data_IF_760867473476
#
_entry.id   IF_760867473476
#
_cell.length_a   1.000
_cell.length_b   1.000
_cell.length_c   1.000
_cell.angle_alpha   90.00
_cell.angle_beta   90.00
_cell.angle_gamma   90.00
#
_symmetry.space_group_name_H-M   'P 1'
#
loop_
_entity.id
_entity.type
_entity.pdbx_description
1 polymer ?
#
# COMPACT_ATOMS: atom_id res chain seq x y z
N UNK A 1 -29.92 42.47 -47.92
CA UNK A 1 -29.96 42.25 -49.45
C UNK A 1 -30.00 41.00 -49.98
N UNK A 2 -30.24 40.20 -50.61
CA UNK A 2 -30.30 38.88 -51.06
C UNK A 2 -29.88 37.30 -50.05
N UNK A 3 -30.58 36.78 -50.22
CA UNK A 3 -30.94 35.08 -50.31
C UNK A 3 -30.97 35.07 -51.53
N UNK A 4 -30.23 34.01 -52.04
CA UNK A 4 -31.37 32.58 -52.23
C UNK A 4 -30.37 31.06 -52.70
N UNK A 5 -30.55 30.06 -52.66
CA UNK A 5 -32.09 29.18 -51.91
C UNK A 5 -31.61 27.61 -52.78
N UNK A 6 -31.55 26.26 -52.14
CA UNK A 6 -31.98 25.30 -52.42
C UNK A 6 -31.62 24.23 -53.32
N UNK A 7 -31.42 23.08 -54.03
CA UNK A 7 -32.25 22.02 -53.55
C UNK A 7 -31.18 21.02 -54.60
N UNK A 8 -31.79 19.75 -54.05
CA UNK A 8 -32.13 18.32 -54.10
C UNK A 8 -31.12 17.39 -55.08
N UNK A 9 -30.87 16.40 -55.02
CA UNK A 9 -31.88 15.25 -55.50
C UNK A 9 -30.74 13.52 -55.08
N UNK A 10 -31.42 12.84 -54.59
CA UNK A 10 -30.81 11.38 -55.11
C UNK A 10 -31.84 10.45 -55.67
N UNK A 11 -31.52 9.22 -56.38
CA UNK A 11 -32.18 7.95 -55.87
C UNK A 11 -31.29 6.75 -56.88
N UNK A 12 -31.35 6.01 -55.98
CA UNK A 12 -31.56 4.28 -56.22
C UNK A 12 -30.18 3.95 -56.87
N UNK A 13 -29.65 2.35 -56.37
CA UNK A 13 -30.55 1.14 -56.34
C UNK A 13 -29.48 0.23 -55.73
N UNK A 14 -30.58 -0.67 -55.20
CA UNK A 14 -30.14 -1.96 -54.17
C UNK A 14 -29.49 -3.37 -54.67
N UNK A 15 -28.61 -4.05 -54.11
CA UNK A 15 -27.90 -5.22 -54.60
C UNK A 15 -28.19 -6.15 -53.30
N UNK A 16 -29.16 -7.21 -52.64
CA UNK A 16 -29.35 -7.85 -51.36
C UNK A 16 -28.88 -9.18 -51.84
N UNK A 17 -27.65 -9.74 -50.87
CA UNK A 17 -27.10 -10.71 -51.54
C UNK A 17 -26.58 -11.46 -50.05
N UNK A 18 -27.95 -12.16 -49.65
CA UNK A 18 -27.81 -13.14 -48.43
C UNK A 18 -26.97 -14.70 -48.88
N UNK A 19 -25.84 -14.59 -48.60
CA UNK A 19 -25.25 -15.93 -48.61
C UNK A 19 -25.44 -16.40 -47.06
N UNK A 20 -26.76 -17.28 -46.75
CA UNK A 20 -26.38 -18.61 -45.39
C UNK A 20 -25.14 -19.27 -45.85
N UNK A 21 -23.90 -19.50 -45.04
CA UNK A 21 -23.36 -20.36 -44.99
C UNK A 21 -22.59 -21.41 -43.34
N UNK A 22 -22.71 -22.84 -43.49
CA UNK A 22 -22.92 -23.14 -42.15
C UNK A 22 -21.54 -23.00 -41.28
N UNK A 23 -21.39 -22.74 -40.15
CA UNK A 23 -21.16 -23.10 -38.79
C UNK A 23 -19.44 -23.38 -39.55
N UNK A 24 -18.38 -22.21 -39.12
CA UNK A 24 -16.99 -22.75 -38.74
C UNK A 24 -16.91 -22.54 -36.74
N UNK A 25 -16.31 -23.62 -36.34
CA UNK A 25 -16.54 -23.75 -35.03
C UNK A 25 -15.71 -22.63 -34.31
N UNK A 26 -16.76 -21.79 -33.65
CA UNK A 26 -15.84 -20.89 -32.98
C UNK A 26 -15.62 -21.51 -31.76
N UNK A 27 -14.32 -21.83 -31.30
CA UNK A 27 -13.28 -21.79 -30.55
C UNK A 27 -13.35 -20.94 -29.20
N UNK A 28 -14.83 -20.71 -28.56
CA UNK A 28 -14.94 -20.43 -27.58
C UNK A 28 -13.48 -20.55 -26.14
N UNK A 29 -12.47 -19.69 -26.58
CA UNK A 29 -11.78 -19.80 -25.43
C UNK A 29 -12.83 -18.55 -24.54
N UNK A 30 -13.08 -19.67 -23.66
CA UNK A 30 -14.01 -19.45 -22.25
C UNK A 30 -12.89 -18.64 -20.99
N UNK A 31 -13.53 -17.56 -20.97
CA UNK A 31 -12.32 -16.82 -19.62
C UNK A 31 -11.71 -18.07 -18.37
N UNK A 32 -10.47 -18.05 -18.44
CA UNK A 32 -10.36 -19.12 -17.41
C UNK A 32 -9.68 -17.80 -16.82
N UNK A 33 -10.68 -17.96 -15.37
CA UNK A 33 -10.71 -17.87 -14.13
C UNK A 33 -9.24 -17.93 -13.68
N UNK A 34 -7.92 -17.34 -13.47
CA UNK A 34 -6.55 -17.56 -12.68
C UNK A 34 -6.98 -17.96 -11.41
N UNK A 35 -6.79 -19.87 -11.57
CA UNK A 35 -6.37 -20.32 -10.25
C UNK A 35 -5.18 -20.10 -9.44
N UNK A 36 -5.29 -18.74 -8.82
CA UNK A 36 -3.59 -18.29 -7.92
C UNK A 36 -4.14 -19.04 -6.70
N UNK A 37 -3.84 -20.23 -6.81
CA UNK A 37 -3.68 -20.49 -5.29
C UNK A 37 -3.47 -19.83 -4.27
N UNK A 38 -4.27 -19.37 -3.43
CA UNK A 38 -3.98 -18.17 -2.34
C UNK A 38 -2.42 -18.90 -1.95
N UNK A 39 -1.23 -17.93 -1.39
CA UNK A 39 -0.15 -18.31 -0.73
C UNK A 39 -0.57 -18.37 0.59
N UNK A 40 -0.13 -19.77 1.36
CA UNK A 40 0.20 -20.09 2.63
C UNK A 40 0.33 -18.95 3.62
N UNK A 41 -0.57 -19.10 4.56
CA UNK A 41 -0.77 -18.13 6.00
C UNK A 41 0.91 -17.98 6.81
N UNK A 42 1.34 -19.28 6.23
CA UNK A 42 3.00 -19.59 6.78
C UNK A 42 3.73 -18.40 5.90
N UNK A 43 3.52 -18.32 4.65
CA UNK A 43 4.09 -17.48 3.57
C UNK A 43 4.58 -16.08 3.97
N UNK A 44 3.06 -15.80 4.62
CA UNK A 44 2.89 -14.47 4.53
C UNK A 44 3.30 -13.80 6.17
N UNK A 45 3.19 -14.40 6.74
CA UNK A 45 3.74 -15.01 8.59
C UNK A 45 5.51 -14.41 8.57
N UNK A 46 6.20 -15.10 7.44
CA UNK A 46 7.23 -15.59 7.41
C UNK A 46 7.70 -13.88 6.41
N UNK A 47 7.22 -13.53 5.55
CA UNK A 47 7.39 -12.39 4.84
C UNK A 47 7.62 -11.07 5.67
N UNK A 48 6.39 -11.39 7.03
CA UNK A 48 6.30 -10.06 8.32
C UNK A 48 7.50 -10.29 8.79
N UNK A 49 7.95 -11.77 9.12
CA UNK A 49 9.24 -11.38 9.96
C UNK A 49 10.78 -11.10 9.55
N UNK A 50 10.59 -11.75 8.17
CA UNK A 50 11.91 -10.98 7.64
C UNK A 50 11.71 -9.22 7.32
N UNK A 51 10.36 -8.76 7.36
CA UNK A 51 10.52 -7.26 7.12
C UNK A 51 10.84 -7.07 8.24
N UNK A 52 11.07 -7.06 9.40
CA UNK A 52 10.82 -6.95 10.67
C UNK A 52 12.39 -6.81 10.95
N UNK A 53 12.89 -7.89 10.86
CA UNK A 53 14.83 -8.07 10.72
C UNK A 53 15.12 -7.22 9.66
N UNK A 54 15.12 -7.28 8.47
CA UNK A 54 15.51 -5.92 7.83
C UNK A 54 15.89 -4.42 8.31
N UNK A 55 13.86 -4.14 9.01
CA UNK A 55 14.08 -3.09 9.40
C UNK A 55 15.08 -2.56 10.89
N UNK A 56 15.39 -4.12 11.12
CA UNK A 56 16.07 -3.84 12.73
C UNK A 56 17.68 -4.03 12.29
N UNK A 57 18.17 -4.11 11.25
CA UNK A 57 19.28 -4.26 10.78
C UNK A 57 19.57 -2.74 10.02
N UNK A 58 18.51 -2.67 8.92
CA UNK A 58 18.75 -0.98 9.05
C UNK A 58 18.71 -0.32 9.66
N UNK A 59 17.92 0.30 11.01
CA UNK A 59 17.93 1.17 12.29
C UNK A 59 19.29 0.99 12.71
N UNK A 60 19.42 -0.63 13.07
CA UNK A 60 21.28 -0.73 13.34
C UNK A 60 21.99 0.43 12.93
N UNK A 61 22.12 -0.10 11.52
CA UNK A 61 23.25 0.32 10.99
C UNK A 61 22.90 2.26 10.57
N UNK A 62 21.85 2.63 10.27
CA UNK A 62 21.64 3.69 11.03
C UNK A 62 22.04 4.84 11.93
N UNK A 63 21.81 4.10 12.85
CA UNK A 63 22.04 4.46 14.48
C UNK A 63 23.44 4.76 14.76
N UNK A 64 24.18 3.65 13.78
CA UNK A 64 25.86 3.09 14.48
C UNK A 64 25.38 2.48 15.44
N UNK A 65 24.95 1.97 16.00
CA UNK A 65 25.18 1.33 17.56
C UNK A 65 26.48 0.47 17.57
N UNK A 66 26.82 0.81 19.14
CA UNK A 66 27.77 0.57 19.27
C UNK A 66 27.84 -0.55 20.52
N UNK A 67 29.24 -1.50 20.46
CA UNK A 67 29.12 -2.71 21.49
C UNK A 67 28.00 -2.05 22.80
N UNK A 68 28.81 -1.14 23.27
CA UNK A 68 28.50 -0.10 24.31
C UNK A 68 26.68 0.22 24.28
N UNK A 69 26.20 -0.12 23.36
CA UNK A 69 25.20 0.32 23.38
C UNK A 69 23.94 -1.43 22.80
N UNK A 70 24.87 -2.37 22.58
CA UNK A 70 23.93 -3.36 22.37
C UNK A 70 22.88 -4.14 23.36
N UNK A 71 22.98 -4.09 24.47
CA UNK A 71 22.15 -4.16 25.84
C UNK A 71 20.91 -3.19 25.52
N UNK A 72 21.21 -2.36 25.28
CA UNK A 72 19.35 -1.45 25.15
C UNK A 72 19.13 -1.62 23.30
N UNK A 73 19.80 -1.78 22.91
CA UNK A 73 19.73 -2.04 21.09
C UNK A 73 18.71 -3.43 21.19
N UNK A 74 19.23 -4.44 21.41
CA UNK A 74 18.90 -5.97 21.87
C UNK A 74 17.39 -5.81 22.76
N UNK A 75 17.30 -4.99 23.37
CA UNK A 75 15.77 -4.75 23.77
C UNK A 75 14.79 -4.14 23.27
N UNK A 76 15.04 -3.15 22.41
CA UNK A 76 14.36 -2.23 21.67
C UNK A 76 14.53 -3.22 20.53
N UNK A 77 15.33 -4.02 19.54
CA UNK A 77 14.58 -5.07 18.72
C UNK A 77 14.00 -5.97 18.95
N UNK A 78 13.95 -6.96 20.18
CA UNK A 78 13.26 -7.75 20.90
C UNK A 78 11.83 -7.13 20.72
N UNK A 79 11.71 -6.23 21.38
CA UNK A 79 10.36 -5.31 20.99
C UNK A 79 9.74 -5.51 20.29
N UNK A 80 10.39 -5.11 19.16
CA UNK A 80 10.14 -4.65 17.38
C UNK A 80 9.58 -6.04 17.33
N UNK A 81 10.36 -7.73 17.73
CA UNK A 81 10.21 -8.53 17.15
C UNK A 81 8.68 -9.35 17.77
N UNK A 82 8.43 -9.01 19.36
CA UNK A 82 7.57 -9.21 19.63
C UNK A 82 6.17 -8.38 19.63
N UNK A 83 6.31 -7.32 19.29
CA UNK A 83 5.40 -6.57 18.83
C UNK A 83 4.54 -7.09 17.31
N UNK A 84 5.43 -7.56 16.27
CA UNK A 84 5.18 -7.90 15.12
C UNK A 84 4.21 -9.55 15.00
N UNK A 85 4.84 -10.13 16.03
CA UNK A 85 4.55 -11.53 16.19
C UNK A 85 3.04 -11.67 16.93
N UNK A 86 2.57 -10.53 18.03
CA UNK A 86 1.57 -10.20 18.65
C UNK A 86 0.67 -9.40 17.57
N UNK A 87 0.57 -9.03 16.97
CA UNK A 87 0.32 -8.26 15.74
C UNK A 87 -0.23 -9.39 14.49
N UNK A 88 0.62 -10.34 13.78
CA UNK A 88 0.12 -11.04 13.21
C UNK A 88 -0.87 -12.35 13.83
N UNK A 89 -0.53 -12.84 15.06
CA UNK A 89 -0.97 -13.65 15.91
C UNK A 89 -2.84 -12.72 15.86
N UNK A 90 -3.03 -11.46 16.30
CA UNK A 90 -4.40 -11.36 16.53
C UNK A 90 -4.92 -10.95 14.72
N UNK A 91 -3.95 -10.68 14.08
CA UNK A 91 -4.79 -10.40 12.99
C UNK A 91 -5.60 -11.83 12.26
N UNK A 92 -4.02 -12.73 12.21
CA UNK A 92 -4.59 -14.30 11.87
C UNK A 92 -5.66 -14.89 13.33
N UNK A 93 -5.84 -14.91 13.98
CA UNK A 93 -7.06 -15.07 15.38
C UNK A 93 -8.47 -14.35 14.28
N UNK A 94 -8.06 -12.94 14.20
CA UNK A 94 -9.65 -12.19 14.06
C UNK A 94 -9.89 -12.69 12.57
N UNK A 95 -8.74 -12.74 11.26
CA UNK A 95 -9.48 -13.53 9.89
C UNK A 95 -10.04 -14.58 9.90
N UNK A 96 -9.59 -15.32 11.28
CA UNK A 96 -10.44 -17.05 11.31
C UNK A 96 -12.05 -17.12 12.02
N UNK A 97 -12.06 -16.24 12.53
CA UNK A 97 -13.42 -16.02 13.54
C UNK A 97 -14.06 -14.99 12.41
N UNK A 98 -13.51 -14.02 12.01
CA UNK A 98 -14.72 -12.64 11.30
C UNK A 98 -15.92 -13.18 10.37
N UNK A 99 -15.03 -14.51 9.51
CA UNK A 99 -16.68 -14.63 9.01
C UNK A 99 -17.80 -15.24 9.27
N UNK A 100 -17.77 -15.73 10.85
CA UNK A 100 -18.51 -16.47 11.68
C UNK A 100 -19.26 -15.35 12.81
N UNK A 101 -18.41 -14.03 12.99
CA UNK A 101 -19.03 -13.49 14.15
C UNK A 101 -20.21 -12.26 13.48
N UNK A 102 -21.42 -11.65 14.65
CA UNK A 102 -21.96 -10.50 14.49
C UNK A 102 -21.88 -9.25 14.27
N UNK A 103 -21.99 -8.60 13.60
CA UNK A 103 -21.52 -7.22 13.33
C UNK A 103 -21.19 -6.91 14.72
N UNK A 104 -21.90 -6.91 16.01
CA UNK A 104 -21.28 -6.29 17.56
C UNK A 104 -19.88 -6.70 17.52
N UNK A 105 -20.03 -7.61 17.08
CA UNK A 105 -18.64 -9.15 17.68
C UNK A 105 -17.32 -8.64 16.78
N UNK A 106 -17.56 -8.67 15.40
CA UNK A 106 -16.88 -7.45 13.99
C UNK A 106 -16.45 -6.48 14.63
N UNK A 107 -17.47 -5.47 15.25
CA UNK A 107 -16.86 -3.98 15.62
C UNK A 107 -15.85 -4.14 16.94
N UNK A 108 -16.07 -4.73 17.77
CA UNK A 108 -15.81 -5.30 19.27
C UNK A 108 -14.22 -5.57 18.86
N UNK A 109 -14.10 -6.96 17.82
CA UNK A 109 -13.18 -7.52 17.51
C UNK A 109 -11.90 -6.45 16.90
N UNK A 110 -12.50 -5.55 16.06
CA UNK A 110 -11.54 -4.29 15.64
C UNK A 110 -11.09 -3.58 17.08
N UNK A 111 -11.94 -3.12 17.67
CA UNK A 111 -11.61 -2.48 19.18
C UNK A 111 -10.26 -3.17 19.66
N UNK A 112 -10.16 -4.29 19.72
CA UNK A 112 -9.30 -5.31 20.38
C UNK A 112 -7.57 -4.87 19.96
N UNK A 113 -8.39 -5.23 18.52
CA UNK A 113 -6.84 -4.99 17.92
C UNK A 113 -6.25 -3.63 17.97
N UNK A 114 -7.16 -2.67 17.90
CA UNK A 114 -6.70 -1.05 17.92
C UNK A 114 -5.72 -1.34 19.33
N UNK A 115 -6.57 -1.60 20.28
CA UNK A 115 -5.85 -1.68 21.67
C UNK A 115 -4.26 -2.62 21.75
N UNK A 116 -4.50 -3.41 21.40
CA UNK A 116 -3.29 -4.38 21.22
C UNK A 116 -2.30 -3.65 20.21
N UNK A 117 -2.40 -3.39 19.03
CA UNK A 117 -1.75 -1.38 18.49
C UNK A 117 -0.92 -0.63 19.42
N UNK A 118 -2.02 0.32 20.35
CA UNK A 118 -1.68 1.34 20.99
C UNK A 118 -0.83 0.28 22.17
N UNK A 119 -1.15 -0.47 22.83
CA UNK A 119 0.02 -0.68 23.89
C UNK A 119 1.05 -1.68 23.60
N UNK A 120 1.28 -2.15 22.24
CA UNK A 120 2.80 -2.46 21.26
C UNK A 120 3.44 -0.93 21.41
N UNK A 121 2.37 -0.15 20.73
CA UNK A 121 3.68 1.30 20.36
C UNK A 121 3.79 1.89 21.97
N UNK A 122 3.27 1.77 22.86
CA UNK A 122 3.83 2.16 24.37
C UNK A 122 5.15 1.75 24.61
N UNK A 123 4.79 0.49 24.26
CA UNK A 123 5.96 -0.42 24.67
C UNK A 123 7.21 -0.43 23.78
N UNK A 124 7.37 -0.13 22.65
CA UNK A 124 8.03 0.43 21.74
C UNK A 124 8.79 1.69 21.93
N UNK A 125 7.92 2.24 22.31
CA UNK A 125 8.57 3.84 22.47
C UNK A 125 9.23 3.83 23.84
N UNK A 126 8.48 3.08 25.13
CA UNK A 126 9.14 3.27 25.87
C UNK A 126 10.61 2.19 26.08
N UNK A 127 11.20 1.59 25.20
CA UNK A 127 12.45 0.60 24.61
C UNK A 127 13.63 1.29 24.04
N UNK A 128 12.47 2.55 23.25
CA UNK A 128 12.74 3.21 22.25
C UNK A 128 14.11 4.55 23.23
N UNK A 129 12.58 5.00 24.36
CA UNK A 129 13.39 5.95 25.41
C UNK A 129 14.64 5.28 26.27
N UNK A 130 14.94 4.06 26.39
CA UNK A 130 15.89 3.28 27.10
C UNK A 130 17.14 3.28 26.18
N UNK A 131 16.92 3.06 24.79
CA UNK A 131 17.78 3.12 24.16
C UNK A 131 18.46 4.81 23.82
N UNK A 132 17.45 5.50 23.18
CA UNK A 132 17.57 6.96 22.93
C UNK A 132 18.59 7.67 24.34
N UNK A 133 18.36 7.35 25.66
CA UNK A 133 19.00 7.93 26.26
C UNK A 133 20.36 7.26 26.71
N UNK A 134 20.84 6.39 25.96
CA UNK A 134 22.77 5.95 25.72
C UNK A 134 22.97 6.00 24.42
N UNK A 135 22.41 7.09 23.75
CA UNK A 135 22.71 7.09 22.58
C UNK A 135 23.85 8.53 22.70
N UNK A 136 24.85 8.44 21.73
CA UNK A 136 25.98 10.18 21.65
C UNK A 136 24.79 11.17 20.88
N UNK A 137 24.97 12.05 20.91
CA UNK A 137 24.75 13.97 20.63
C UNK A 137 24.55 13.40 19.22
N UNK A 138 25.74 12.52 18.26
CA UNK A 138 25.71 12.64 16.82
C UNK A 138 24.07 11.43 16.62
N UNK A 139 24.18 10.42 17.40
CA UNK A 139 23.26 9.51 17.30
C UNK A 139 21.63 9.90 17.52
N UNK A 140 21.20 10.96 18.53
CA UNK A 140 20.32 11.16 19.25
C UNK A 140 19.97 12.37 17.87
N UNK A 141 20.81 12.97 17.22
CA UNK A 141 20.50 13.67 15.89
C UNK A 141 20.14 12.81 14.94
N UNK A 142 20.63 11.95 14.47
CA UNK A 142 20.27 10.70 13.59
C UNK A 142 18.87 10.19 13.39
N UNK A 143 18.43 10.11 15.21
CA UNK A 143 17.37 9.48 15.55
C UNK A 143 16.08 10.54 15.39
N UNK A 144 16.80 11.56 15.88
CA UNK A 144 15.45 12.84 15.70
C UNK A 144 15.41 13.09 14.36
N UNK A 145 15.74 13.06 13.51
CA UNK A 145 15.34 13.35 11.41
C UNK A 145 15.30 12.43 11.31
N UNK A 146 15.04 11.27 11.72
CA UNK A 146 13.97 9.76 10.95
C UNK A 146 12.91 9.95 11.63
N UNK A 147 12.57 10.59 12.61
CA UNK A 147 10.99 10.58 12.99
C UNK A 147 10.35 11.96 12.90
N UNK A 148 11.32 13.21 12.30
CA UNK A 148 10.81 14.17 12.03
C UNK A 148 10.58 14.32 10.17
N UNK A 149 11.35 13.20 9.93
CA UNK A 149 11.01 12.70 7.92
C UNK A 149 10.50 11.63 7.55
N UNK A 150 9.49 10.95 8.25
CA UNK A 150 9.31 9.37 7.87
C UNK A 150 8.92 9.38 6.46
N UNK A 151 9.38 9.98 5.55
CA UNK A 151 9.79 9.74 3.98
C UNK A 151 10.81 10.18 3.30
N UNK A 152 11.68 10.68 4.10
CA UNK A 152 12.85 11.33 3.15
C UNK A 152 13.50 9.71 3.18
N UNK A 153 13.75 9.11 2.22
CA UNK A 153 14.94 8.26 1.64
C UNK A 153 16.01 9.25 1.39
N UNK A 154 17.26 9.35 2.24
CA UNK A 154 18.60 9.90 1.62
C UNK A 154 18.93 9.26 0.12
N UNK A 155 17.93 9.57 -0.65
CA UNK A 155 18.21 9.60 -1.80
C UNK A 155 18.66 10.73 -2.89
N UNK A 156 20.01 10.35 -3.67
CA UNK A 156 20.35 11.67 -4.52
C UNK A 156 19.81 13.02 -4.67
N UNK A 157 20.27 13.84 -4.97
CA UNK A 157 20.50 15.17 -5.53
C UNK A 157 20.21 14.91 -6.94
N UNK A 158 18.52 14.74 -7.51
CA UNK A 158 18.62 13.93 -8.72
C UNK A 158 17.80 14.31 -9.77
N UNK A 159 17.32 16.12 -10.24
CA UNK A 159 16.95 16.04 -11.58
C UNK A 159 15.30 16.47 -11.40
N UNK A 160 15.43 18.11 -10.94
CA UNK A 160 14.23 18.83 -12.21
C UNK A 160 13.30 18.33 -13.02
N UNK A 161 12.23 18.70 -12.81
CA UNK A 161 11.05 19.51 -13.98
C UNK A 161 10.32 18.65 -14.62
N UNK A 162 9.17 18.41 -14.48
CA UNK A 162 8.01 19.13 -15.71
C UNK A 162 6.84 19.71 -14.35
N UNK A 163 6.87 20.84 -14.95
CA UNK A 163 5.56 21.70 -14.07
C UNK A 163 4.56 21.47 -15.24
N UNK A 164 2.77 20.76 -14.44
CA UNK A 164 1.95 20.67 -14.97
C UNK A 164 1.51 22.13 -15.27
N UNK A 165 1.31 22.92 -16.32
CA UNK A 165 -0.01 24.12 -16.52
C UNK A 165 -0.83 23.70 -16.50
N UNK A 166 -1.76 24.75 -15.68
CA UNK A 166 -3.05 24.56 -15.52
C UNK A 166 -4.04 24.94 -16.82
N UNK A 167 -4.56 24.12 -17.72
CA UNK A 167 -5.41 24.93 -18.60
C UNK A 167 -6.72 25.47 -18.19
N UNK A 168 -6.26 26.99 -18.53
CA UNK A 168 -7.18 27.89 -17.89
C UNK A 168 -8.66 27.92 -18.68
N UNK A 169 -9.43 27.48 -18.18
CA UNK A 169 -11.34 27.37 -18.43
C UNK A 169 -11.39 28.92 -18.64
N UNK A 170 -11.51 29.53 -19.65
CA UNK A 170 -11.98 30.70 -20.29
C UNK A 170 -13.51 30.95 -20.60
N UNK A 171 -14.20 30.76 -20.21
CA UNK A 171 -15.60 31.18 -20.42
C UNK A 171 -15.58 32.21 -21.68
N UNK A 172 -16.77 31.61 -22.53
CA UNK A 172 -17.58 32.07 -23.40
C UNK A 172 -18.27 30.83 -24.70
N UNK A 173 -19.51 31.23 -25.07
CA UNK A 173 -20.99 31.75 -25.17
C UNK A 173 -21.79 31.12 -25.62
N UNK A 174 -23.27 31.27 -24.97
CA UNK A 174 -24.68 31.13 -25.91
C UNK A 174 -24.54 31.08 -27.02
N UNK A 175 -25.56 30.28 -27.51
CA UNK A 175 -26.71 30.70 -27.80
C UNK A 175 -28.54 30.08 -27.53
#
# INVERSE_FOLDING_TARGET
MKTPLRSVTLPALIAFALATGPALAQQTSGPQLPTSTPPSTKDHAQKHADAVERRIADLHAQLKITDQQAKQWDAFAQTMRDNARKADEAFRERAQKLPGMKAPDAMKSYADLTETHADNMKKLASAFSDLYDVLSPEQKQLADQMYRHPGGHMGEPGKTGKAHTPASASSSTKP
#
